data_IF_750585641771
#
_entry.id   IF_750585641771
#
_cell.length_a   1.000
_cell.length_b   1.000
_cell.length_c   1.000
_cell.angle_alpha   90.00
_cell.angle_beta   90.00
_cell.angle_gamma   90.00
#
_symmetry.space_group_name_H-M   'P 1'
#
loop_
_entity.id
_entity.type
_entity.pdbx_description
1 polymer ?
#
# COMPACT_ATOMS: atom_id res chain seq x y z
N UNK A 1 10.79 -32.87 -27.32
CA UNK A 1 10.64 -31.35 -27.39
C UNK A 1 9.51 -30.92 -26.00
N UNK A 2 10.58 -30.08 -25.15
CA UNK A 2 9.59 -29.98 -23.99
C UNK A 2 8.81 -28.78 -24.24
N UNK A 3 7.83 -28.86 -24.59
CA UNK A 3 6.23 -27.82 -24.79
C UNK A 3 7.22 -26.62 -23.49
N UNK A 4 7.20 -25.49 -23.67
CA UNK A 4 7.33 -24.47 -22.63
C UNK A 4 5.71 -24.20 -22.41
N UNK A 5 5.06 -24.50 -21.75
CA UNK A 5 4.12 -24.04 -21.14
C UNK A 5 4.00 -22.72 -20.57
N UNK A 6 4.19 -21.50 -21.36
CA UNK A 6 4.08 -20.56 -21.01
C UNK A 6 2.44 -20.27 -20.91
N UNK A 7 2.07 -21.26 -19.99
CA UNK A 7 0.55 -20.74 -19.49
C UNK A 7 0.96 -18.98 -19.52
N UNK A 8 0.06 -18.36 -20.49
CA UNK A 8 -0.66 -17.09 -20.33
C UNK A 8 -1.15 -17.08 -19.18
N UNK A 9 -1.05 -16.58 -17.78
CA UNK A 9 -1.73 -16.24 -16.87
C UNK A 9 -2.93 -15.35 -17.14
N UNK A 10 -4.16 -15.54 -16.76
CA UNK A 10 -5.54 -15.29 -17.05
C UNK A 10 -5.29 -13.83 -16.78
N UNK A 11 -5.70 -12.56 -17.07
CA UNK A 11 -4.90 -11.08 -17.17
C UNK A 11 -5.33 -10.86 -15.66
N UNK A 12 -6.64 -11.74 -14.75
CA UNK A 12 -7.12 -11.07 -13.82
C UNK A 12 -6.00 -11.86 -12.92
N UNK A 13 -5.38 -12.70 -13.18
CA UNK A 13 -4.55 -13.13 -12.15
C UNK A 13 -3.40 -11.73 -11.88
N UNK A 14 -2.92 -11.77 -13.15
CA UNK A 14 -1.92 -10.80 -13.69
C UNK A 14 -1.97 -9.45 -13.20
N UNK A 15 -3.27 -8.73 -13.18
CA UNK A 15 -3.67 -7.61 -12.33
C UNK A 15 -3.63 -7.69 -10.77
N UNK A 16 -4.69 -9.23 -10.61
CA UNK A 16 -4.33 -9.17 -8.88
C UNK A 16 -2.89 -9.34 -8.29
N UNK A 17 -1.36 -10.20 -9.07
CA UNK A 17 -0.29 -10.05 -8.99
C UNK A 17 0.01 -8.58 -8.74
N UNK A 18 -0.23 -7.71 -9.79
CA UNK A 18 0.51 -6.26 -9.82
C UNK A 18 -0.22 -5.16 -8.65
N UNK A 19 -0.89 -5.80 -8.18
CA UNK A 19 -1.95 -5.24 -7.24
C UNK A 19 -1.36 -4.78 -5.48
N UNK A 20 -0.49 -6.73 -5.52
CA UNK A 20 -0.26 -7.20 -4.71
C UNK A 20 1.08 -6.22 -4.06
N UNK A 21 1.97 -6.60 -5.90
CA UNK A 21 3.47 -5.84 -5.81
C UNK A 21 2.94 -4.22 -5.32
N UNK A 22 2.05 -3.59 -5.64
CA UNK A 22 1.49 -2.04 -5.29
C UNK A 22 1.43 -2.01 -3.95
N UNK A 23 0.71 -2.91 -3.16
CA UNK A 23 0.31 -2.51 -1.50
C UNK A 23 1.95 -3.10 -1.14
N UNK A 24 2.55 -3.74 -1.30
CA UNK A 24 3.66 -4.21 -0.65
C UNK A 24 5.14 -2.82 -0.79
N UNK A 25 4.83 -2.31 -1.91
CA UNK A 25 5.75 -1.40 -1.97
C UNK A 25 5.49 -0.22 -1.36
N UNK A 26 4.24 0.05 -1.19
CA UNK A 26 3.88 1.17 -0.15
C UNK A 26 3.91 1.14 1.30
N UNK A 27 3.84 -0.73 1.43
CA UNK A 27 4.22 -1.16 2.92
C UNK A 27 5.45 -0.95 3.45
N UNK A 28 6.68 -1.04 2.87
CA UNK A 28 7.82 -1.42 2.96
C UNK A 28 8.35 0.51 2.76
N UNK A 29 7.78 1.19 1.83
CA UNK A 29 8.28 2.25 1.83
C UNK A 29 7.34 3.45 2.99
N UNK A 30 6.44 2.90 3.79
CA UNK A 30 5.38 3.76 4.98
C UNK A 30 6.02 3.26 5.79
N UNK A 31 6.39 2.37 5.94
CA UNK A 31 7.24 1.92 7.27
C UNK A 31 8.68 2.41 7.38
N UNK A 32 9.34 2.64 6.55
CA UNK A 32 10.35 3.14 6.16
C UNK A 32 10.53 5.10 7.14
N UNK A 33 9.05 5.50 6.16
CA UNK A 33 9.05 6.95 6.86
C UNK A 33 8.42 6.86 8.17
N UNK A 34 7.79 6.00 8.53
CA UNK A 34 7.53 5.83 10.22
C UNK A 34 8.64 5.18 11.16
N UNK A 35 9.56 4.81 10.30
CA UNK A 35 10.65 4.72 11.68
C UNK A 35 11.44 6.26 11.18
N UNK A 36 11.69 7.00 10.31
CA UNK A 36 12.36 8.29 9.93
C UNK A 36 11.52 9.52 11.12
N UNK A 37 9.97 9.04 10.99
CA UNK A 37 8.88 9.71 11.94
C UNK A 37 9.60 9.81 13.18
N UNK A 38 9.59 8.28 13.74
CA UNK A 38 9.83 7.80 15.32
C UNK A 38 11.38 8.73 15.74
N UNK A 39 12.69 8.40 14.64
CA UNK A 39 13.87 9.26 14.38
C UNK A 39 13.45 10.48 15.27
N UNK A 40 13.30 11.30 14.28
CA UNK A 40 13.03 12.52 14.15
C UNK A 40 11.75 13.32 15.63
N UNK A 41 11.26 12.36 16.24
CA UNK A 41 10.44 12.37 17.67
C UNK A 41 11.43 12.52 18.65
N UNK A 42 12.13 11.39 18.65
CA UNK A 42 13.05 11.22 19.98
C UNK A 42 13.95 12.97 19.60
N UNK A 43 14.63 12.93 18.46
CA UNK A 43 15.60 14.28 18.56
C UNK A 43 15.01 15.74 18.89
N UNK A 44 13.40 15.26 18.45
CA UNK A 44 12.54 16.43 19.02
C UNK A 44 12.14 16.59 20.31
N UNK A 45 12.26 15.31 20.80
CA UNK A 45 12.00 15.20 22.69
C UNK A 45 12.88 15.83 23.50
N UNK A 46 14.70 14.91 23.01
CA UNK A 46 15.72 15.69 23.53
C UNK A 46 15.54 17.28 23.03
N UNK A 47 14.76 18.18 22.63
CA UNK A 47 14.90 19.61 22.44
C UNK A 47 13.39 19.98 22.66
N UNK A 48 12.99 19.95 23.17
CA UNK A 48 11.19 19.78 24.03
C UNK A 48 10.21 20.67 22.88
N UNK A 49 10.06 20.24 21.43
CA UNK A 49 9.36 20.89 20.94
C UNK A 49 8.43 19.57 20.05
N UNK A 50 7.47 18.95 20.75
CA UNK A 50 6.21 18.91 19.93
C UNK A 50 5.88 19.26 18.74
N UNK A 51 6.09 19.05 17.63
CA UNK A 51 5.97 19.55 16.73
C UNK A 51 4.35 19.47 15.78
N UNK A 52 3.42 20.12 16.04
CA UNK A 52 2.07 19.45 15.67
C UNK A 52 2.06 18.58 14.01
N UNK A 53 2.91 19.35 12.77
CA UNK A 53 3.23 18.68 11.92
C UNK A 53 3.42 17.22 12.17
N UNK A 54 4.68 16.47 12.55
CA UNK A 54 5.21 15.29 12.84
C UNK A 54 3.56 14.19 13.21
N UNK A 55 3.04 14.68 14.46
CA UNK A 55 1.48 14.17 14.88
C UNK A 55 0.54 13.88 13.49
N UNK A 56 0.44 14.58 12.52
CA UNK A 56 -0.42 14.84 11.65
C UNK A 56 0.02 13.44 10.65
N UNK A 57 1.53 14.02 10.56
CA UNK A 57 2.32 12.68 9.15
C UNK A 57 2.16 11.41 10.24
N UNK A 58 2.47 10.85 11.34
CA UNK A 58 2.29 9.90 11.63
C UNK A 58 1.32 9.43 11.89
N UNK A 59 0.10 10.00 12.05
CA UNK A 59 -1.46 9.81 11.93
C UNK A 59 -1.82 9.29 10.71
N UNK A 60 -1.25 9.67 9.31
CA UNK A 60 -1.36 9.73 8.14
C UNK A 60 -1.33 8.52 7.64
N UNK A 61 0.40 7.94 7.92
CA UNK A 61 1.38 7.24 7.69
C UNK A 61 0.36 5.55 8.82
N UNK A 62 -0.10 6.11 10.08
CA UNK A 62 -0.63 5.19 10.62
C UNK A 62 -1.65 4.51 9.97
N UNK A 63 -2.46 5.36 9.17
CA UNK A 63 -3.53 5.29 8.52
C UNK A 63 -3.24 3.86 7.27
N UNK A 64 -2.84 5.08 6.48
CA UNK A 64 -1.65 4.21 5.16
C UNK A 64 -1.53 2.41 5.74
N UNK A 65 -0.98 2.13 6.86
CA UNK A 65 -0.89 0.59 7.42
C UNK A 65 -1.81 0.44 7.57
N UNK A 66 -3.07 0.44 7.94
CA UNK A 66 -4.34 0.06 8.15
C UNK A 66 -5.41 -0.66 6.98
N UNK A 67 -5.12 0.49 5.75
CA UNK A 67 -5.56 0.27 4.72
C UNK A 67 -4.84 -0.82 4.05
N UNK A 68 -3.18 -0.73 4.12
CA UNK A 68 -2.95 -1.51 3.32
C UNK A 68 -3.47 -3.18 3.85
N UNK A 69 -3.36 -3.65 5.05
CA UNK A 69 -4.00 -4.78 5.62
C UNK A 69 -5.17 -4.55 5.31
N UNK A 70 -6.48 -4.05 5.28
CA UNK A 70 -7.23 -4.26 4.41
C UNK A 70 -7.43 -4.69 3.43
N UNK A 71 -6.90 -4.30 2.29
CA UNK A 71 -6.52 -4.45 0.93
C UNK A 71 -5.85 -5.66 0.64
N UNK A 72 -4.71 -5.96 1.75
CA UNK A 72 -4.17 -7.55 1.29
C UNK A 72 -4.89 -8.50 2.10
N UNK A 73 -6.23 -8.20 2.98
CA UNK A 73 -7.11 -8.92 3.50
C UNK A 73 -8.34 -9.51 2.32
N UNK A 74 -8.80 -8.30 1.54
CA UNK A 74 -9.70 -8.86 0.68
C UNK A 74 -9.38 -9.56 -0.46
N UNK A 75 -7.91 -8.75 -0.84
CA UNK A 75 -6.96 -9.94 -1.96
C UNK A 75 -6.89 -10.97 -1.48
N UNK A 76 -6.99 -11.49 -0.19
CA UNK A 76 -6.80 -12.95 0.08
C UNK A 76 -8.14 -13.55 0.24
N UNK A 77 -9.24 -12.53 0.56
CA UNK A 77 -10.59 -13.32 0.23
C UNK A 77 -11.25 -13.62 -0.89
N UNK A 78 -10.44 -12.73 -2.21
CA UNK A 78 -10.75 -13.04 -3.42
C UNK A 78 -10.05 -14.48 -3.92
N UNK A 79 -8.78 -14.31 -3.76
CA UNK A 79 -7.94 -15.39 -4.16
C UNK A 79 -8.39 -16.76 -3.36
N UNK A 80 -9.06 -16.76 -2.28
CA UNK A 80 -9.66 -18.16 -2.17
C UNK A 80 -10.59 -18.48 -2.42
N UNK A 81 -11.81 -17.69 -2.37
CA UNK A 81 -13.08 -18.01 -3.50
C UNK A 81 -12.51 -18.15 -4.92
N UNK A 82 -11.57 -17.48 -5.24
CA UNK A 82 -11.59 -18.48 -6.66
C UNK A 82 -10.71 -19.05 -7.26
N UNK A 83 -10.31 -19.88 -6.28
CA UNK A 83 -9.60 -21.41 -5.53
C UNK A 83 -11.02 -22.26 -5.56
N UNK A 84 -11.90 -21.71 -4.79
CA UNK A 84 -13.20 -22.65 -4.58
C UNK A 84 -14.13 -22.88 -5.63
N UNK A 85 -13.99 -21.66 -6.46
CA UNK A 85 -14.65 -22.03 -7.75
C UNK A 85 -13.81 -22.60 -8.65
N UNK A 86 -12.95 -23.08 -8.64
CA UNK A 86 -12.38 -24.26 -9.69
C UNK A 86 -13.11 -25.64 -9.44
N UNK A 87 -14.26 -25.89 -8.99
CA UNK A 87 -14.52 -27.35 -8.62
C UNK A 87 -15.60 -27.54 -10.03
N UNK A 88 -15.48 -28.13 -10.69
CA UNK A 88 -15.77 -28.18 -12.22
C UNK A 88 -16.86 -28.04 -13.04
N UNK A 89 -17.66 -27.77 -12.37
CA UNK A 89 -19.41 -27.96 -12.99
C UNK A 89 -19.79 -26.32 -13.34
N UNK A 90 -19.06 -25.40 -12.51
CA UNK A 90 -19.60 -24.15 -13.22
C UNK A 90 -18.84 -22.87 -13.31
N UNK A 91 -18.05 -22.62 -14.51
CA UNK A 91 -16.98 -22.32 -14.69
C UNK A 91 -17.34 -20.65 -15.38
N UNK A 92 -18.57 -20.45 -14.48
CA UNK A 92 -19.56 -18.72 -15.14
C UNK A 92 -17.92 -17.86 -14.48
N UNK A 93 -17.27 -17.23 -15.01
CA UNK A 93 -16.83 -15.27 -15.37
C UNK A 93 -16.53 -15.32 -14.01
N UNK A 94 -14.79 -14.91 -13.96
CA UNK A 94 -14.63 -14.33 -12.62
C UNK A 94 -15.13 -13.01 -12.43
N UNK A 95 -15.38 -12.30 -13.68
CA UNK A 95 -15.99 -10.94 -13.51
C UNK A 95 -17.30 -10.47 -12.69
N UNK A 96 -17.74 -11.98 -12.12
CA UNK A 96 -18.82 -11.27 -11.19
C UNK A 96 -18.39 -11.21 -9.54
N UNK A 97 -17.66 -10.53 -9.60
CA UNK A 97 -16.78 -10.60 -8.31
C UNK A 97 -16.62 -9.38 -7.79
N UNK A 98 -17.79 -8.65 -6.95
CA UNK A 98 -17.78 -6.92 -6.68
C UNK A 98 -16.82 -6.48 -5.51
N UNK A 99 -15.71 -7.63 -5.37
CA UNK A 99 -15.03 -7.11 -4.43
C UNK A 99 -13.68 -6.74 -5.19
N UNK A 100 -13.77 -7.16 -6.60
CA UNK A 100 -12.55 -7.29 -7.36
C UNK A 100 -12.37 -5.48 -7.71
N UNK A 101 -13.57 -4.78 -8.26
CA UNK A 101 -13.57 -3.22 -8.67
C UNK A 101 -13.42 -2.48 -7.62
N UNK A 102 -14.27 -2.74 -6.15
CA UNK A 102 -13.90 -2.30 -5.07
C UNK A 102 -12.47 -2.41 -4.47
N UNK A 103 -11.61 -3.55 -4.49
CA UNK A 103 -10.37 -3.77 -4.02
C UNK A 103 -9.40 -2.22 -5.29
N UNK A 104 -9.62 -2.81 -7.00
CA UNK A 104 -9.14 -1.93 -7.98
C UNK A 104 -9.11 0.11 -7.27
N UNK A 105 -10.32 -0.16 -7.00
CA UNK A 105 -10.41 1.59 -7.14
C UNK A 105 -9.79 1.87 -5.74
N UNK A 106 -9.62 1.75 -4.61
CA UNK A 106 -9.55 1.71 -3.34
C UNK A 106 -7.82 1.43 -3.36
N UNK A 107 -7.34 0.53 -4.21
CA UNK A 107 -5.51 0.17 -4.56
C UNK A 107 -5.25 1.40 -5.38
N UNK A 108 -6.46 2.03 -6.20
CA UNK A 108 -5.70 3.19 -7.04
C UNK A 108 -5.93 4.23 -6.45
N UNK A 109 -6.95 4.47 -5.30
CA UNK A 109 -7.11 5.66 -4.31
C UNK A 109 -5.93 6.00 -3.53
N UNK A 110 -5.56 4.30 -2.85
CA UNK A 110 -4.91 4.45 -1.89
C UNK A 110 -3.13 5.30 -2.42
N UNK A 111 -2.71 4.81 -4.00
CA UNK A 111 -1.57 4.68 -4.50
C UNK A 111 -1.50 6.62 -4.46
N UNK A 112 -3.11 6.98 -5.00
CA UNK A 112 -2.50 8.99 -5.28
C UNK A 112 -2.26 9.20 -4.22
N UNK A 113 -3.24 8.91 -2.84
CA UNK A 113 -3.33 8.87 -1.77
C UNK A 113 -1.93 9.61 -1.30
N UNK A 114 -1.63 8.30 -0.89
CA UNK A 114 0.14 7.48 -0.32
C UNK A 114 1.02 9.01 -1.56
N UNK A 115 0.70 9.26 -3.06
CA UNK A 115 1.61 9.81 -3.30
C UNK A 115 2.03 11.00 -2.68
N UNK A 116 0.69 11.58 -2.93
CA UNK A 116 0.72 12.80 -2.37
C UNK A 116 1.12 13.23 -0.84
N UNK A 117 1.09 12.69 -0.14
CA UNK A 117 1.59 12.13 1.35
C UNK A 117 3.04 12.41 1.53
N UNK A 118 3.79 11.49 0.33
CA UNK A 118 5.03 10.99 0.69
C UNK A 118 5.42 12.81 0.50
N UNK A 119 5.41 13.00 -1.19
CA UNK A 119 5.42 14.47 -1.53
C UNK A 119 5.87 15.64 -0.45
N UNK A 120 4.52 15.67 0.39
CA UNK A 120 4.40 16.61 1.34
C UNK A 120 5.32 16.84 2.55
N UNK A 121 5.40 14.68 3.07
CA UNK A 121 6.60 14.88 4.03
C UNK A 121 8.30 15.16 4.15
N UNK A 122 8.25 14.84 2.63
CA UNK A 122 9.90 15.32 1.91
C UNK A 122 9.96 16.59 1.94
N UNK A 123 8.97 17.40 1.63
CA UNK A 123 9.01 18.59 1.45
C UNK A 123 9.20 19.17 2.62
N UNK A 124 8.60 18.83 3.95
CA UNK A 124 9.05 18.89 5.54
C UNK A 124 9.83 18.41 5.60
N UNK A 125 10.76 17.44 5.52
CA UNK A 125 11.92 17.03 6.08
C UNK A 125 13.03 17.85 5.27
N UNK A 126 12.83 18.20 4.14
CA UNK A 126 13.78 19.12 3.40
C UNK A 126 13.67 20.61 4.35
N UNK A 127 12.38 20.92 4.51
CA UNK A 127 12.49 22.40 5.30
C UNK A 127 13.21 22.31 6.69
N UNK A 128 13.15 21.26 6.93
CA UNK A 128 14.04 21.26 8.92
C UNK A 128 15.56 20.99 8.65
N UNK A 129 16.03 19.82 7.39
CA UNK A 129 17.03 20.22 7.20
C UNK A 129 18.29 21.66 6.75
N UNK A 130 17.46 22.05 6.12
CA UNK A 130 17.78 23.75 5.47
C UNK A 130 18.14 24.91 7.35
N UNK A 131 16.85 24.48 8.42
CA UNK A 131 16.89 25.47 9.51
C UNK A 131 18.15 24.87 10.02
N UNK A 132 18.63 23.93 10.24
CA UNK A 132 20.03 23.43 10.94
C UNK A 132 20.84 23.75 10.59
N UNK A 133 21.44 24.37 9.54
CA UNK A 133 22.70 24.71 9.07
C UNK A 133 22.79 25.97 8.75
N UNK A 134 22.14 27.35 9.76
CA UNK A 134 22.54 28.79 9.84
C UNK A 134 22.18 28.87 11.77
#
# INVERSE_FOLDING_TARGET
MKTHNNQLLNPIHRERRLWRNKLELIEQDNDFLLNLLVTLQIEHVITARHDAKTAIFFNYFQHVSDVVKHLNGLLQIIDKEAKLKIEPDNASSDDRNPYLSICKEEINYLEKEYQTLKFNFEAFVKNLSRHNNN
#
